data_IF_392877936521
#
_entry.id   IF_392877936521
#
_cell.length_a   1.000
_cell.length_b   1.000
_cell.length_c   1.000
_cell.angle_alpha   90.00
_cell.angle_beta   90.00
_cell.angle_gamma   90.00
#
_symmetry.space_group_name_H-M   'P 1'
#
loop_
_entity.id
_entity.type
_entity.pdbx_description
1 polymer ?
#
# COMPACT_ATOMS: atom_id res chain seq x y z
N UNK A 1 16.12 -8.76 3.27
CA UNK A 1 14.38 -9.55 3.69
C UNK A 1 13.51 -9.26 2.50
N UNK A 2 12.60 -10.31 2.36
CA UNK A 2 11.78 -10.30 1.07
C UNK A 2 10.61 -9.01 1.54
N UNK A 3 10.44 -8.69 0.32
CA UNK A 3 8.61 -8.08 0.48
C UNK A 3 7.89 -8.32 1.37
N UNK A 4 7.13 -9.86 1.08
CA UNK A 4 6.39 -10.21 1.87
C UNK A 4 6.66 -9.97 3.56
N UNK A 5 8.12 -10.59 3.92
CA UNK A 5 8.74 -10.24 5.76
C UNK A 5 8.59 -8.94 5.69
N UNK A 6 8.68 -7.80 5.02
CA UNK A 6 9.10 -6.61 5.43
C UNK A 6 7.35 -6.20 5.97
N UNK A 7 6.36 -6.62 4.97
CA UNK A 7 4.80 -6.30 5.09
C UNK A 7 4.41 -6.64 6.31
N UNK A 8 4.86 -8.04 6.57
CA UNK A 8 5.02 -8.61 7.87
C UNK A 8 5.12 -7.91 9.19
N UNK A 9 6.59 -7.48 9.03
CA UNK A 9 6.98 -6.64 10.05
C UNK A 9 6.10 -5.87 10.24
N UNK A 10 5.71 -4.63 9.12
CA UNK A 10 4.90 -3.72 9.18
C UNK A 10 3.21 -3.51 10.08
N UNK A 11 2.93 -5.24 9.83
CA UNK A 11 1.46 -5.30 10.52
C UNK A 11 1.87 -5.52 11.93
N UNK A 12 2.67 -5.88 12.14
CA UNK A 12 3.08 -6.22 14.05
C UNK A 12 3.00 -5.03 14.57
N UNK A 13 3.70 -4.03 13.63
CA UNK A 13 3.87 -2.15 13.99
C UNK A 13 2.50 -1.30 14.52
N UNK A 14 0.83 -2.09 13.71
CA UNK A 14 -0.16 -1.54 13.82
C UNK A 14 -0.25 -0.89 12.07
N UNK A 15 0.61 -0.95 11.24
CA UNK A 15 -0.15 -0.87 9.80
C UNK A 15 -1.30 -1.90 9.36
N UNK A 16 -2.36 -1.69 8.50
CA UNK A 16 -3.26 -2.11 8.31
C UNK A 16 -2.73 -2.86 7.21
N UNK A 17 -3.55 -3.51 6.52
CA UNK A 17 -3.22 -4.80 5.13
C UNK A 17 -2.88 -4.03 4.10
N UNK A 18 -3.36 -3.02 3.66
CA UNK A 18 -2.99 -1.76 2.48
C UNK A 18 -1.84 -1.01 2.38
N UNK A 19 -1.43 -0.89 4.12
CA UNK A 19 -0.37 0.50 4.41
C UNK A 19 1.05 -0.80 4.28
N UNK A 20 0.83 -2.04 4.85
CA UNK A 20 1.58 -2.91 4.89
C UNK A 20 2.32 -3.24 4.08
N UNK A 21 1.66 -3.71 2.49
CA UNK A 21 1.94 -3.71 1.20
C UNK A 21 2.47 -2.28 0.72
N UNK A 22 1.94 -1.29 1.18
CA UNK A 22 2.34 0.11 0.21
C UNK A 22 3.70 0.87 1.25
N UNK A 23 3.87 -0.30 2.24
CA UNK A 23 5.17 0.34 2.99
C UNK A 23 6.05 -0.89 2.94
N UNK A 24 6.24 -1.98 2.47
CA UNK A 24 7.04 -3.05 1.58
C UNK A 24 7.74 -2.56 0.63
N UNK A 25 6.72 -1.71 -0.41
CA UNK A 25 7.59 -1.34 -1.78
C UNK A 25 8.58 0.15 -1.18
N UNK A 26 8.24 0.79 -0.48
CA UNK A 26 8.54 2.75 0.36
C UNK A 26 9.69 2.91 -0.75
N UNK A 27 10.92 1.91 -1.02
CA UNK A 27 12.11 1.98 -1.86
C UNK A 27 11.83 2.27 -2.82
N UNK A 28 10.87 2.03 -3.30
CA UNK A 28 10.76 2.25 -5.02
C UNK A 28 9.69 3.14 -4.89
N UNK A 29 9.07 3.66 -4.02
CA UNK A 29 8.43 5.44 -4.08
C UNK A 29 9.41 6.46 -3.95
N UNK A 30 10.08 6.38 -2.75
CA UNK A 30 10.97 7.38 -2.60
C UNK A 30 10.66 8.29 -1.72
N UNK A 31 10.71 9.76 -2.30
CA UNK A 31 9.43 11.04 -1.56
C UNK A 31 8.30 10.39 -1.23
N UNK A 32 7.63 9.95 -2.35
CA UNK A 32 6.46 9.96 -2.43
C UNK A 32 5.73 8.77 -0.94
N UNK A 33 7.05 7.85 -0.34
CA UNK A 33 6.36 6.83 0.10
C UNK A 33 5.58 7.22 1.13
N UNK A 34 5.55 8.46 1.85
CA UNK A 34 4.76 8.97 2.92
C UNK A 34 3.39 9.46 2.32
N UNK A 35 3.50 9.59 0.98
CA UNK A 35 2.21 10.42 0.90
C UNK A 35 1.19 8.87 0.33
N UNK A 36 1.68 7.88 -0.06
CA UNK A 36 1.57 6.85 -0.70
C UNK A 36 0.58 5.98 0.63
N UNK A 37 1.67 5.90 1.97
CA UNK A 37 1.08 5.38 3.19
C UNK A 37 -0.47 6.06 4.06
N UNK A 38 0.33 7.39 3.78
CA UNK A 38 -1.43 7.86 3.69
C UNK A 38 -2.60 7.65 3.01
N UNK A 39 -2.46 7.89 1.72
CA UNK A 39 -3.28 7.58 0.30
C UNK A 39 -3.59 5.89 0.78
N UNK A 40 -3.01 5.13 1.35
CA UNK A 40 -3.50 3.42 1.33
C UNK A 40 -4.00 3.26 2.61
N UNK A 41 -4.23 4.10 3.44
CA UNK A 41 -4.75 3.78 5.16
C UNK A 41 -6.68 3.49 4.98
N UNK A 42 -7.35 4.20 3.83
CA UNK A 42 -8.52 3.94 4.26
C UNK A 42 -9.25 2.53 3.36
N UNK A 43 -8.19 1.85 3.08
CA UNK A 43 -8.90 0.54 1.93
C UNK A 43 -8.04 -0.27 2.79
N UNK A 44 -7.62 -0.25 4.36
CA UNK A 44 -7.43 -1.40 5.08
C UNK A 44 -8.50 -2.24 5.25
N UNK A 45 -8.35 -3.55 5.79
CA UNK A 45 -9.67 -4.21 6.00
C UNK A 45 -10.97 -4.14 5.00
N UNK A 46 -10.09 -4.02 3.70
CA UNK A 46 -11.42 -3.42 2.51
C UNK A 46 -11.53 -1.77 2.87
N UNK A 47 -12.10 -1.50 1.79
CA UNK A 47 -12.81 0.23 2.13
C UNK A 47 -13.30 0.67 3.15
N UNK A 48 -12.63 0.82 4.01
CA UNK A 48 -12.89 1.50 5.29
C UNK A 48 -13.40 0.61 6.20
N UNK A 49 -13.25 -0.73 6.02
CA UNK A 49 -13.56 -1.69 6.72
C UNK A 49 -14.94 -2.25 6.49
N UNK A 50 -15.61 -2.41 5.05
CA UNK A 50 -16.64 -2.96 4.44
C UNK A 50 -16.24 -4.88 4.26
N UNK A 51 -14.93 -5.05 4.28
CA UNK A 51 -14.82 -6.45 4.09
C UNK A 51 -15.31 -7.07 2.73
N UNK A 52 -15.20 -5.84 1.49
CA UNK A 52 -15.49 -6.03 0.58
C UNK A 52 -14.30 -6.74 -0.68
N UNK A 53 -13.59 -5.72 -0.70
CA UNK A 53 -12.26 -5.79 -1.69
C UNK A 53 -11.06 -5.79 -0.64
N UNK A 54 -10.04 -6.78 -1.10
CA UNK A 54 -8.99 -6.81 -0.36
C UNK A 54 -8.12 -5.35 -0.55
N UNK A 55 -7.66 -5.21 0.89
CA UNK A 55 -7.16 -4.05 0.92
C UNK A 55 -5.30 -4.07 0.80
N UNK A 56 -4.64 -5.10 0.62
CA UNK A 56 -3.48 -5.68 0.86
C UNK A 56 -3.39 -5.39 -1.25
N UNK A 57 -4.21 -5.86 -1.78
CA UNK A 57 -4.70 -5.69 -3.71
C UNK A 57 -4.61 -4.41 -3.69
N UNK A 58 -5.14 -3.29 -3.00
CA UNK A 58 -5.37 -1.78 -3.03
C UNK A 58 -4.39 -1.69 -3.21
N UNK A 59 -3.51 -1.71 -1.96
CA UNK A 59 -2.18 -0.96 -1.42
C UNK A 59 -1.18 -1.32 -2.91
N UNK A 60 -1.19 -2.85 -3.45
CA UNK A 60 -0.53 -2.96 -4.60
C UNK A 60 -0.64 -1.90 -5.77
N UNK A 61 -1.85 -1.97 -5.94
CA UNK A 61 -2.42 -1.08 -7.45
C UNK A 61 -1.24 0.55 -7.32
N UNK A 62 -1.63 0.59 -5.94
CA UNK A 62 -1.39 2.03 -5.90
C UNK A 62 -0.36 2.05 -5.82
N UNK A 63 0.95 0.97 -4.84
CA UNK A 63 2.16 1.06 -5.61
C UNK A 63 2.24 0.83 -7.54
N UNK A 64 1.85 0.06 -7.86
CA UNK A 64 1.89 0.07 -9.17
C UNK A 64 1.98 1.15 -9.84
N UNK A 65 0.78 2.11 -9.87
CA UNK A 65 0.36 3.46 -10.57
C UNK A 65 1.84 4.14 -10.19
N UNK A 66 2.04 4.44 -8.98
CA UNK A 66 3.58 5.58 -8.34
C UNK A 66 4.39 5.00 -9.27
N UNK A 67 4.88 3.64 -9.52
CA UNK A 67 6.25 3.18 -9.72
C UNK A 67 6.23 3.21 -11.57
N UNK A 68 5.14 2.83 -12.04
CA UNK A 68 4.90 3.08 -13.47
C UNK A 68 4.43 4.40 -14.17
N UNK A 69 4.67 5.39 -13.32
CA UNK A 69 4.21 6.69 -13.87
C UNK A 69 2.53 6.51 -14.45
N UNK A 70 1.96 5.88 -13.95
CA UNK A 70 0.80 5.16 -14.91
C UNK A 70 -0.16 6.43 -14.87
N UNK A 71 -0.61 7.04 -15.82
CA UNK A 71 -1.58 7.94 -15.84
C UNK A 71 -2.93 7.75 -17.07
N UNK A 72 -3.92 7.61 -16.30
CA UNK A 72 -5.23 7.89 -17.46
C UNK A 72 -5.75 8.83 -18.00
N UNK A 73 -5.19 9.60 -18.14
CA UNK A 73 -5.76 11.14 -18.74
C UNK A 73 -5.06 11.34 -20.29
N UNK A 74 -5.94 12.03 -20.86
CA UNK A 74 -6.01 12.53 -22.43
C UNK A 74 -4.29 13.37 -22.23
#
# INVERSE_FOLDING_TARGET
>A
MTRGQKAAALFREGCNCSQCITGAFADLLGEESDAALKASAPFGAGMGRLREVCGAMSGMLIVLGLVENARDVP
#
